data_IF_491253884459
#
_entry.id   IF_491253884459
#
_cell.length_a   1.000
_cell.length_b   1.000
_cell.length_c   1.000
_cell.angle_alpha   90.00
_cell.angle_beta   90.00
_cell.angle_gamma   90.00
#
_symmetry.space_group_name_H-M   'P 1'
#
loop_
_entity.id
_entity.type
_entity.pdbx_description
1 polymer ?
#
# COMPACT_ATOMS: atom_id res chain seq x y z
N UNK A 1 8.93 -77.66 29.13
CA UNK A 1 8.79 -76.09 29.80
C UNK A 1 10.86 -75.72 29.38
N UNK A 2 10.34 -74.55 28.75
CA UNK A 2 11.42 -73.56 28.75
C UNK A 2 12.98 -73.56 28.54
N UNK A 3 14.28 -73.46 27.69
CA UNK A 3 13.93 -72.03 26.56
C UNK A 3 15.04 -71.78 26.67
N UNK A 4 15.89 -71.68 25.24
CA UNK A 4 17.18 -71.42 24.79
C UNK A 4 18.31 -71.09 24.76
N UNK A 5 19.58 -70.73 24.20
CA UNK A 5 20.38 -70.96 24.38
C UNK A 5 21.78 -69.37 23.88
N UNK A 6 23.08 -70.13 24.61
CA UNK A 6 24.29 -69.46 24.08
C UNK A 6 25.37 -70.11 24.16
N UNK A 7 26.78 -70.26 23.89
CA UNK A 7 28.36 -69.73 23.48
C UNK A 7 29.13 -70.21 22.16
N UNK A 8 29.30 -68.96 21.43
CA UNK A 8 30.55 -68.20 21.93
C UNK A 8 31.98 -69.70 22.24
N UNK A 9 32.24 -70.05 20.87
CA UNK A 9 33.64 -69.31 21.20
C UNK A 9 34.48 -70.30 20.32
N UNK A 10 35.15 -70.50 19.15
CA UNK A 10 36.55 -69.56 19.41
C UNK A 10 37.45 -69.72 17.54
N UNK A 11 38.30 -69.13 17.17
CA UNK A 11 39.32 -69.46 16.93
C UNK A 11 39.99 -69.93 15.14
N UNK A 12 40.71 -69.23 14.40
CA UNK A 12 41.82 -69.16 14.43
C UNK A 12 42.53 -68.68 12.68
N UNK A 13 43.60 -67.30 12.88
CA UNK A 13 44.56 -67.11 12.61
C UNK A 13 44.38 -66.61 10.87
N UNK A 14 45.16 -65.00 10.64
CA UNK A 14 46.12 -64.70 10.22
C UNK A 14 45.97 -64.90 9.16
N UNK A 15 46.70 -63.72 8.14
CA UNK A 15 47.99 -63.84 7.33
C UNK A 15 47.52 -63.81 5.46
N UNK A 16 47.46 -62.76 4.59
CA UNK A 16 48.70 -62.24 3.84
C UNK A 16 47.82 -61.36 2.84
N UNK A 17 48.64 -60.41 2.60
CA UNK A 17 48.58 -58.96 1.71
C UNK A 17 48.02 -59.12 0.19
N UNK A 18 47.64 -58.46 -0.15
CA UNK A 18 48.13 -58.46 -1.85
C UNK A 18 46.63 -57.74 -2.56
N UNK A 19 47.22 -56.35 -3.19
CA UNK A 19 46.88 -55.63 -4.83
C UNK A 19 45.05 -55.48 -4.47
N UNK A 20 44.89 -54.08 -4.77
CA UNK A 20 44.33 -53.31 -5.49
C UNK A 20 43.56 -53.62 -6.94
N UNK A 21 42.27 -54.06 -6.71
CA UNK A 21 41.43 -53.67 -7.61
C UNK A 21 41.12 -52.61 -8.47
N UNK A 22 41.21 -52.63 -9.76
CA UNK A 22 41.01 -51.22 -10.88
C UNK A 22 39.41 -50.51 -10.56
N UNK A 23 39.44 -49.45 -9.91
CA UNK A 23 38.16 -48.61 -10.58
C UNK A 23 38.60 -48.11 -11.21
N UNK A 24 37.16 -48.10 -12.56
CA UNK A 24 37.08 -47.75 -14.02
C UNK A 24 36.05 -46.03 -13.56
N UNK A 25 37.36 -45.34 -14.30
CA UNK A 25 37.27 -43.66 -14.00
C UNK A 25 35.64 -43.67 -15.42
N UNK A 26 34.56 -43.19 -14.31
CA UNK A 26 33.42 -42.22 -14.29
C UNK A 26 33.81 -40.80 -14.18
N UNK A 27 33.60 -39.91 -15.14
CA UNK A 27 33.59 -38.42 -15.04
C UNK A 27 31.95 -38.32 -14.77
N UNK A 28 31.81 -37.47 -13.61
CA UNK A 28 30.48 -36.89 -13.54
C UNK A 28 30.60 -35.19 -14.51
N UNK A 29 30.22 -35.29 -15.31
CA UNK A 29 29.94 -33.92 -15.87
C UNK A 29 28.56 -33.18 -15.22
N UNK A 30 29.13 -32.45 -14.16
CA UNK A 30 27.60 -31.40 -13.71
C UNK A 30 28.59 -30.86 -12.87
N UNK A 31 28.42 -29.39 -12.75
CA UNK A 31 27.41 -27.98 -13.57
C UNK A 31 28.11 -26.63 -13.52
N UNK A 32 28.04 -26.23 -14.92
CA UNK A 32 28.06 -25.04 -15.02
C UNK A 32 26.76 -24.37 -14.73
N UNK A 33 27.11 -23.26 -13.84
CA UNK A 33 26.45 -22.52 -12.56
C UNK A 33 26.67 -21.54 -13.96
N UNK A 34 25.41 -21.47 -14.39
CA UNK A 34 25.18 -20.27 -15.30
C UNK A 34 24.60 -19.57 -14.15
N UNK A 35 25.29 -18.54 -13.70
CA UNK A 35 24.62 -16.89 -13.06
C UNK A 35 23.78 -16.53 -13.91
N UNK A 36 22.25 -16.84 -13.93
CA UNK A 36 21.59 -16.11 -14.87
C UNK A 36 21.25 -14.92 -13.65
N UNK A 37 21.77 -14.14 -13.93
CA UNK A 37 21.42 -12.71 -13.31
C UNK A 37 19.32 -12.59 -13.33
N UNK A 38 19.19 -12.69 -12.24
CA UNK A 38 17.54 -12.71 -12.73
C UNK A 38 17.53 -11.01 -12.92
N UNK A 39 17.57 -11.30 -14.11
CA UNK A 39 16.28 -9.67 -14.75
C UNK A 39 15.30 -9.55 -14.84
N UNK A 40 14.79 -8.90 -13.68
CA UNK A 40 13.61 -8.54 -13.58
C UNK A 40 12.25 -8.33 -14.66
N UNK A 41 11.62 -9.33 -14.68
CA UNK A 41 10.49 -9.54 -15.83
C UNK A 41 8.95 -9.27 -15.03
N UNK A 42 8.43 -8.08 -14.95
CA UNK A 42 7.22 -7.59 -14.69
C UNK A 42 6.58 -7.36 -16.22
N UNK A 43 6.81 -7.78 -16.92
CA UNK A 43 6.59 -7.61 -18.46
C UNK A 43 4.48 -8.02 -19.01
N UNK A 44 4.56 -8.69 -18.38
CA UNK A 44 3.42 -9.64 -18.32
C UNK A 44 2.16 -9.16 -18.05
N UNK A 45 1.80 -7.65 -17.19
CA UNK A 45 0.89 -7.25 -16.73
C UNK A 45 0.57 -6.41 -17.19
N UNK A 46 1.85 -5.57 -17.93
CA UNK A 46 1.44 -4.01 -19.30
C UNK A 46 2.09 -4.08 -20.12
N UNK A 47 1.64 -5.12 -21.19
CA UNK A 47 2.30 -4.60 -22.27
C UNK A 47 2.24 -3.33 -23.17
N UNK A 48 3.64 -3.47 -23.65
CA UNK A 48 3.26 -1.34 -24.11
C UNK A 48 2.48 -2.17 -25.82
N UNK A 49 1.52 -2.13 -25.89
CA UNK A 49 0.79 -2.34 -26.87
C UNK A 49 1.21 -0.29 -27.72
N UNK A 50 2.19 -0.81 -28.33
CA UNK A 50 2.50 0.24 -29.36
C UNK A 50 1.59 0.49 -30.62
N UNK A 51 0.84 1.75 -30.93
CA UNK A 51 0.33 1.53 -32.07
C UNK A 51 1.13 2.32 -33.25
N UNK A 52 0.75 1.89 -34.30
CA UNK A 52 1.27 3.08 -35.54
C UNK A 52 0.89 4.58 -35.43
N UNK A 53 0.00 4.85 -34.69
CA UNK A 53 -0.80 6.23 -34.63
C UNK A 53 -1.12 7.02 -33.17
N UNK A 54 -0.91 6.15 -32.29
CA UNK A 54 -0.86 6.40 -30.71
C UNK A 54 0.39 6.38 -29.88
N UNK A 55 1.53 7.10 -29.40
CA UNK A 55 2.59 7.02 -29.05
C UNK A 55 2.69 7.03 -27.30
N UNK A 56 1.75 7.70 -26.97
CA UNK A 56 1.54 7.84 -25.50
C UNK A 56 0.17 8.35 -25.15
N UNK A 57 -0.43 8.02 -24.24
CA UNK A 57 -2.04 8.50 -23.60
C UNK A 57 -1.48 9.36 -22.33
N UNK A 58 -1.72 10.62 -22.12
CA UNK A 58 -1.44 11.27 -20.75
C UNK A 58 -2.24 10.59 -19.72
N UNK A 59 -1.95 10.78 -18.44
CA UNK A 59 -2.21 11.26 -17.32
C UNK A 59 -3.89 12.03 -17.32
N UNK A 60 -5.06 11.68 -16.83
CA UNK A 60 -5.82 12.37 -17.08
C UNK A 60 -5.63 13.57 -16.14
N UNK A 61 -5.75 12.73 -14.67
CA UNK A 61 -5.44 13.90 -14.01
C UNK A 61 -3.63 13.97 -13.75
N UNK A 62 -3.38 14.90 -13.48
CA UNK A 62 -1.61 15.85 -13.10
C UNK A 62 -1.63 15.64 -11.93
N UNK A 63 -0.88 14.42 -11.35
CA UNK A 63 0.08 14.75 -9.88
C UNK A 63 0.44 16.48 -9.43
N UNK A 64 0.09 16.72 -8.61
CA UNK A 64 0.71 18.15 -7.61
C UNK A 64 1.69 18.07 -7.75
N UNK A 65 2.98 19.50 -8.03
CA UNK A 65 4.08 19.09 -7.30
C UNK A 65 4.13 19.07 -5.96
N UNK A 66 4.93 17.81 -5.12
CA UNK A 66 5.43 18.19 -4.05
C UNK A 66 7.17 18.23 -3.90
N UNK A 67 7.46 19.55 -3.07
CA UNK A 67 9.05 19.62 -2.88
C UNK A 67 9.05 17.96 -1.82
N UNK A 68 11.01 17.66 -2.01
CA UNK A 68 11.31 17.67 -0.72
C UNK A 68 11.01 17.43 0.30
N UNK A 69 11.22 19.19 0.69
CA UNK A 69 10.88 19.08 2.20
C UNK A 69 9.40 18.91 2.79
N UNK A 70 8.57 19.32 1.88
CA UNK A 70 6.74 18.92 2.03
C UNK A 70 6.60 17.59 2.24
N UNK A 71 7.12 16.86 1.62
CA UNK A 71 7.50 15.09 1.62
C UNK A 71 7.41 14.88 3.07
N UNK A 72 8.65 15.65 2.92
CA UNK A 72 9.80 15.09 4.46
C UNK A 72 8.81 15.72 5.78
N UNK A 73 8.07 16.66 5.65
CA UNK A 73 7.29 17.36 6.23
C UNK A 73 6.05 16.26 7.55
N UNK A 74 5.61 15.23 5.94
CA UNK A 74 4.12 14.73 6.35
C UNK A 74 4.28 13.92 7.82
N UNK A 75 3.24 14.05 8.50
CA UNK A 75 3.44 13.64 9.89
C UNK A 75 2.46 12.31 9.70
N UNK A 76 2.73 11.32 10.68
CA UNK A 76 1.50 10.88 11.54
C UNK A 76 0.35 11.57 12.49
N UNK A 77 -0.24 11.42 12.43
CA UNK A 77 -1.71 12.62 13.54
C UNK A 77 -2.87 11.50 13.31
N UNK A 78 -3.70 11.82 13.83
CA UNK A 78 -5.20 11.35 14.50
C UNK A 78 -5.94 12.26 14.76
N UNK A 79 -6.92 12.08 14.03
CA UNK A 79 -8.36 13.15 14.48
C UNK A 79 -9.19 12.80 15.18
N UNK A 80 -9.20 13.31 16.42
CA UNK A 80 -10.13 12.52 17.95
C UNK A 80 -11.79 12.69 17.30
N UNK A 81 -11.79 11.33 17.14
CA UNK A 81 -13.36 10.69 17.14
C UNK A 81 -14.69 11.59 18.33
N UNK A 82 -14.87 12.97 17.92
CA UNK A 82 -15.69 13.80 18.97
C UNK A 82 -17.25 13.61 18.70
N UNK A 83 -17.90 13.33 17.75
CA UNK A 83 -19.31 12.82 16.79
C UNK A 83 -19.28 11.73 17.25
N UNK A 84 -21.02 11.11 17.80
CA UNK A 84 -21.46 9.64 17.35
C UNK A 84 -20.49 9.16 15.99
N UNK A 85 -21.30 9.60 14.95
CA UNK A 85 -20.65 9.62 13.39
C UNK A 85 -19.09 9.27 13.60
N UNK A 86 -18.76 10.10 14.03
CA UNK A 86 -16.72 9.51 14.18
C UNK A 86 -16.41 8.35 14.82
N UNK A 87 -17.40 8.31 15.83
CA UNK A 87 -16.82 6.86 16.97
C UNK A 87 -17.26 5.89 16.08
N UNK A 88 -18.34 5.79 15.15
CA UNK A 88 -18.52 4.80 14.63
C UNK A 88 -17.58 4.13 13.48
N UNK A 89 -17.54 5.47 12.56
CA UNK A 89 -16.85 5.38 11.40
C UNK A 89 -14.97 4.88 12.06
N UNK A 90 -14.36 5.54 13.48
CA UNK A 90 -13.37 5.08 13.96
C UNK A 90 -12.89 3.88 14.12
N UNK A 91 -14.39 3.06 14.82
CA UNK A 91 -14.76 1.73 15.36
C UNK A 91 -14.59 0.60 13.93
N UNK A 92 -15.24 1.20 13.02
CA UNK A 92 -15.61 0.26 12.01
C UNK A 92 -13.61 0.26 11.06
N UNK A 93 -13.03 1.13 11.18
CA UNK A 93 -11.69 0.91 10.84
C UNK A 93 -11.30 0.37 11.76
N UNK A 94 -11.19 0.45 13.09
CA UNK A 94 -10.39 -0.73 14.30
C UNK A 94 -11.09 -1.84 13.64
N UNK A 95 -12.01 -2.05 13.68
CA UNK A 95 -12.52 -3.69 13.07
C UNK A 95 -12.11 -4.18 12.13
N UNK A 96 -12.19 -3.57 10.73
CA UNK A 96 -11.28 -4.16 9.63
C UNK A 96 -9.72 -4.07 9.49
N UNK A 97 -9.49 -2.81 10.73
CA UNK A 97 -7.72 -3.20 11.05
C UNK A 97 -7.59 -4.62 11.53
N UNK A 98 -8.12 -4.97 13.03
CA UNK A 98 -8.46 -5.98 13.32
C UNK A 98 -8.54 -7.28 12.04
N UNK A 99 -9.13 -7.24 11.46
CA UNK A 99 -9.77 -8.38 10.69
C UNK A 99 -9.03 -8.86 10.05
N UNK A 100 -8.26 -7.82 8.95
CA UNK A 100 -7.20 -7.85 8.12
C UNK A 100 -5.64 -8.40 8.47
N UNK A 101 -4.99 -7.98 10.25
CA UNK A 101 -4.55 -8.07 11.02
C UNK A 101 -4.40 -9.32 11.06
N UNK A 102 -5.32 -9.85 12.08
CA UNK A 102 -5.98 -11.86 11.76
C UNK A 102 -5.35 -12.23 10.50
N UNK A 103 -6.70 -11.98 9.58
CA UNK A 103 -6.15 -12.80 8.25
C UNK A 103 -5.40 -12.87 7.66
N UNK A 104 -4.50 -12.17 7.94
CA UNK A 104 -3.00 -11.76 7.33
C UNK A 104 -1.87 -12.40 8.05
N UNK A 105 -1.87 -12.62 9.62
CA UNK A 105 -0.91 -13.01 10.38
C UNK A 105 -0.46 -11.82 10.57
N UNK A 106 -0.44 -10.54 10.41
CA UNK A 106 0.29 -9.60 10.91
C UNK A 106 -0.10 -8.86 12.40
N UNK A 107 1.02 -8.77 13.13
CA UNK A 107 0.93 -8.93 14.39
C UNK A 107 1.97 -7.46 14.84
N UNK A 108 1.44 -6.30 14.68
CA UNK A 108 2.57 -5.13 15.25
C UNK A 108 2.38 -4.98 16.54
N UNK A 109 1.08 -4.70 17.48
CA UNK A 109 1.56 -4.48 18.83
C UNK A 109 2.37 -5.42 19.38
N UNK A 110 2.75 -6.88 19.13
CA UNK A 110 3.36 -7.80 19.74
C UNK A 110 5.19 -7.58 18.96
N UNK A 111 5.13 -7.27 17.81
CA UNK A 111 6.67 -6.93 17.36
C UNK A 111 7.28 -5.72 17.87
N UNK A 112 6.00 -4.80 18.55
CA UNK A 112 6.62 -3.36 18.95
C UNK A 112 6.64 -3.63 20.62
N UNK A 113 6.02 -4.25 21.28
CA UNK A 113 6.60 -5.13 22.51
C UNK A 113 7.85 -5.94 22.65
N UNK A 114 7.88 -6.85 21.73
CA UNK A 114 8.65 -7.66 21.79
C UNK A 114 10.24 -7.14 21.56
N UNK A 115 9.94 -5.91 20.32
CA UNK A 115 11.31 -5.44 20.03
C UNK A 115 11.55 -4.63 21.29
N UNK A 116 11.07 -4.29 22.51
CA UNK A 116 11.65 -3.47 23.29
C UNK A 116 12.27 -4.16 24.26
N UNK A 117 12.48 -5.31 24.59
CA UNK A 117 13.16 -6.69 25.12
C UNK A 117 14.05 -7.23 24.55
N UNK A 118 13.30 -7.76 23.19
CA UNK A 118 14.87 -8.63 22.05
C UNK A 118 14.29 -7.85 20.95
N UNK A 119 15.03 -7.59 20.31
CA UNK A 119 14.81 -6.64 18.87
C UNK A 119 15.23 -7.74 17.99
N UNK A 120 15.97 -8.84 18.47
CA UNK A 120 16.53 -9.70 17.39
C UNK A 120 15.01 -10.98 17.49
N UNK A 121 14.55 -10.57 18.16
CA UNK A 121 13.91 -11.96 18.43
C UNK A 121 12.31 -11.52 17.69
N UNK A 122 11.80 -10.07 17.77
CA UNK A 122 11.04 -9.50 17.52
C UNK A 122 11.17 -9.61 15.72
N UNK A 123 12.54 -8.81 14.99
CA UNK A 123 12.38 -9.01 13.56
C UNK A 123 12.38 -10.90 12.89
N UNK A 124 13.00 -11.61 14.02
CA UNK A 124 12.48 -12.88 13.42
C UNK A 124 11.48 -13.27 13.31
N UNK A 125 10.52 -12.85 14.42
CA UNK A 125 9.19 -13.34 14.84
C UNK A 125 8.02 -12.61 13.82
N UNK A 126 7.95 -11.50 14.12
CA UNK A 126 7.30 -10.33 13.73
C UNK A 126 7.73 -9.11 12.38
N UNK A 127 9.04 -10.05 11.93
CA UNK A 127 9.28 -8.90 10.93
C UNK A 127 8.70 -8.77 9.60
N UNK A 128 8.66 -7.66 9.35
CA UNK A 128 8.17 -7.32 8.10
C UNK A 128 9.47 -7.32 6.81
N UNK A 129 8.65 -8.11 5.78
CA UNK A 129 9.86 -7.89 4.69
C UNK A 129 9.20 -7.75 3.30
N UNK A 130 10.31 -7.21 2.19
CA UNK A 130 9.60 -6.56 0.86
C UNK A 130 8.47 -7.27 0.84
N UNK A 131 8.15 -8.98 0.38
CA UNK A 131 7.20 -9.35 0.27
C UNK A 131 5.86 -9.43 0.93
N UNK A 132 5.82 -9.01 2.13
CA UNK A 132 4.77 -9.11 2.77
C UNK A 132 4.55 -7.42 2.99
N UNK A 133 5.58 -6.49 2.92
CA UNK A 133 5.19 -5.23 2.55
C UNK A 133 4.10 -5.11 0.71
N UNK A 134 4.91 -5.57 0.12
CA UNK A 134 4.13 -5.11 -1.66
C UNK A 134 3.06 -6.44 -1.51
N UNK A 135 2.71 -7.59 -0.85
CA UNK A 135 1.23 -8.15 -0.72
C UNK A 135 -0.20 -7.46 -0.05
N UNK A 136 0.69 -6.50 0.89
CA UNK A 136 -0.48 -6.14 1.82
C UNK A 136 -0.45 -4.75 0.94
N UNK A 137 0.57 -3.73 0.22
CA UNK A 137 0.02 -2.83 -0.27
C UNK A 137 -1.09 -3.50 -1.82
N UNK A 138 -0.35 -4.11 -2.58
CA UNK A 138 -1.28 -3.91 -3.54
C UNK A 138 -2.43 -4.69 -3.26
N UNK A 139 -3.10 -5.51 -2.19
CA UNK A 139 -4.23 -5.74 -2.13
C UNK A 139 -4.85 -4.84 -1.45
N UNK A 140 -4.22 -4.11 -0.55
CA UNK A 140 -5.24 -2.48 -0.33
C UNK A 140 -4.88 -1.19 -1.24
N UNK A 141 -3.91 -1.09 -1.89
CA UNK A 141 -4.66 -0.04 -2.95
C UNK A 141 -5.57 -0.64 -3.95
N UNK A 142 -5.59 -1.74 -4.49
CA UNK A 142 -7.03 -2.58 -5.25
C UNK A 142 -8.37 -2.26 -4.55
N UNK A 143 -8.68 -1.63 -2.95
CA UNK A 143 -9.53 -1.56 -2.44
C UNK A 143 -9.72 0.28 -2.19
N UNK A 144 -8.62 0.75 -2.03
CA UNK A 144 -8.38 2.09 -1.25
C UNK A 144 -8.58 2.95 -3.09
N UNK A 145 -8.99 3.00 -4.16
CA UNK A 145 -9.72 3.11 -5.16
C UNK A 145 -11.19 3.31 -5.36
N UNK A 146 -12.15 2.46 -4.48
CA UNK A 146 -13.23 2.49 -4.13
C UNK A 146 -13.96 3.77 -4.10
N UNK A 147 -13.73 3.94 -2.53
CA UNK A 147 -14.64 5.36 -1.64
C UNK A 147 -14.69 6.50 -2.64
N UNK A 148 -13.65 6.91 -3.32
CA UNK A 148 -13.65 7.80 -3.93
C UNK A 148 -14.51 7.91 -5.51
N UNK A 149 -14.72 6.67 -5.83
CA UNK A 149 -15.19 6.93 -7.08
C UNK A 149 -17.08 6.52 -6.58
N UNK A 150 -16.77 5.54 -5.97
CA UNK A 150 -18.37 5.34 -5.62
C UNK A 150 -18.88 7.11 -4.59
N UNK A 151 -18.57 7.99 -4.11
CA UNK A 151 -19.05 9.15 -3.67
C UNK A 151 -18.94 9.75 -5.10
N UNK A 152 -18.11 9.75 -5.74
CA UNK A 152 -18.00 11.44 -7.38
C UNK A 152 -19.03 10.39 -8.01
N UNK A 153 -19.50 9.15 -8.15
CA UNK A 153 -20.01 8.55 -8.42
C UNK A 153 -21.69 9.08 -8.54
N UNK A 154 -22.26 8.94 -7.18
CA UNK A 154 -23.67 9.28 -6.36
C UNK A 154 -23.51 10.46 -6.80
N UNK A 155 -22.68 11.57 -5.85
CA UNK A 155 -22.84 12.89 -6.09
C UNK A 155 -22.93 13.13 -7.99
N UNK A 156 -21.96 13.01 -8.81
CA UNK A 156 -22.56 12.90 -10.13
C UNK A 156 -24.16 12.38 -10.25
N UNK A 157 -24.56 11.62 -9.93
CA UNK A 157 -26.05 11.10 -10.46
C UNK A 157 -26.74 12.21 -9.88
N UNK A 158 -26.47 12.51 -8.51
CA UNK A 158 -27.11 13.80 -7.61
C UNK A 158 -27.47 15.27 -8.50
N UNK A 159 -25.90 15.59 -8.92
CA UNK A 159 -26.05 16.48 -9.47
C UNK A 159 -27.29 16.47 -11.00
N UNK A 160 -27.00 15.16 -11.79
CA UNK A 160 -27.71 15.13 -12.77
C UNK A 160 -29.31 15.29 -12.37
N UNK A 161 -29.71 13.98 -11.27
CA UNK A 161 -30.99 14.23 -11.27
C UNK A 161 -31.83 15.44 -10.60
N UNK A 162 -31.12 16.67 -10.35
CA UNK A 162 -31.59 17.44 -9.42
C UNK A 162 -31.12 18.90 -10.75
N UNK A 163 -30.57 18.56 -11.31
CA UNK A 163 -29.88 19.77 -12.34
C UNK A 163 -29.52 21.16 -11.15
N UNK A 164 -28.19 20.54 -10.78
CA UNK A 164 -27.86 21.48 -10.25
C UNK A 164 -26.40 20.90 -9.91
N UNK A 165 -25.31 22.64 -9.86
CA UNK A 165 -24.15 22.38 -9.65
C UNK A 165 -23.55 21.69 -8.80
N UNK A 166 -22.16 20.91 -8.10
CA UNK A 166 -21.91 20.00 -7.82
C UNK A 166 -20.84 20.84 -6.85
N UNK A 167 -20.28 21.62 -7.38
CA UNK A 167 -19.24 22.66 -6.36
C UNK A 167 -18.10 22.27 -6.76
N UNK A 168 -17.70 21.36 -7.22
CA UNK A 168 -16.38 20.54 -7.30
C UNK A 168 -15.67 19.55 -6.55
N UNK A 169 -16.37 18.95 -6.21
CA UNK A 169 -16.54 17.37 -5.53
C UNK A 169 -16.45 16.48 -6.18
N UNK A 170 -16.88 16.12 -7.50
CA UNK A 170 -17.05 15.18 -8.23
C UNK A 170 -15.79 14.71 -8.56
N UNK A 171 -15.04 16.20 -9.15
CA UNK A 171 -13.34 16.06 -10.00
C UNK A 171 -12.45 15.53 -8.80
N UNK A 172 -12.87 16.12 -7.27
CA UNK A 172 -11.68 15.67 -6.59
C UNK A 172 -11.81 14.78 -6.19
N UNK A 173 -13.44 13.66 -6.04
CA UNK A 173 -13.16 12.52 -5.72
C UNK A 173 -12.47 11.24 -7.02
N UNK A 174 -13.11 11.85 -7.90
CA UNK A 174 -12.52 11.12 -9.14
C UNK A 174 -11.10 10.98 -9.26
N UNK A 175 -10.86 12.29 -9.09
CA UNK A 175 -9.26 12.06 -8.85
C UNK A 175 -8.44 11.56 -8.22
N UNK A 176 -8.70 11.72 -6.45
CA UNK A 176 -8.31 10.75 -5.32
C UNK A 176 -8.63 8.82 -5.74
N UNK A 177 -9.45 8.78 -6.15
CA UNK A 177 -9.91 7.46 -6.89
C UNK A 177 -8.95 6.79 -7.91
N UNK A 178 -8.55 8.21 -9.02
CA UNK A 178 -7.45 7.73 -9.65
C UNK A 178 -6.01 7.62 -9.57
N UNK A 179 -5.54 8.90 -8.44
CA UNK A 179 -3.92 8.59 -7.77
C UNK A 179 -3.87 7.36 -6.76
N UNK A 180 -5.22 6.76 -6.01
CA UNK A 180 -5.25 5.53 -5.52
C UNK A 180 -4.66 4.25 -6.65
N UNK A 181 -5.48 4.37 -7.65
CA UNK A 181 -5.15 3.29 -9.03
C UNK A 181 -4.07 3.69 -8.69
N UNK A 182 -3.14 4.52 -9.09
CA UNK A 182 -1.52 4.46 -9.77
C UNK A 182 -0.73 4.44 -8.70
N UNK A 183 -1.09 4.31 -7.66
CA UNK A 183 -0.02 3.46 -6.36
C UNK A 183 -0.63 2.07 -6.81
N UNK A 184 -1.42 1.40 -7.23
CA UNK A 184 -1.72 0.01 -7.32
C UNK A 184 -1.27 -0.26 -8.39
N UNK A 185 -1.19 0.52 -9.68
CA UNK A 185 -0.12 -0.21 -10.47
C UNK A 185 1.37 -0.03 -10.73
N UNK A 186 1.66 1.17 -10.02
CA UNK A 186 2.64 1.41 -9.13
C UNK A 186 3.19 0.21 -8.26
N UNK A 187 2.99 -0.59 -7.58
CA UNK A 187 2.69 -1.65 -7.25
C UNK A 187 2.88 -2.95 -7.81
N UNK A 188 2.12 -3.40 -8.80
CA UNK A 188 2.15 -4.19 -10.18
C UNK A 188 3.14 -4.13 -11.23
N UNK A 189 4.12 -2.87 -11.22
CA UNK A 189 5.18 -3.13 -11.64
C UNK A 189 6.47 -3.54 -11.05
N UNK A 190 5.86 -3.89 -10.11
CA UNK A 190 7.11 -5.02 -9.05
C UNK A 190 6.68 -6.22 -8.49
N UNK A 191 5.54 -6.15 -8.57
CA UNK A 191 5.22 -7.54 -7.78
C UNK A 191 4.17 -8.22 -9.31
N UNK A 192 3.97 -9.43 -9.28
CA UNK A 192 2.78 -10.33 -10.00
C UNK A 192 1.94 -10.91 -9.15
N UNK A 193 0.80 -10.33 -8.91
CA UNK A 193 -0.41 -11.11 -7.79
C UNK A 193 -1.12 -12.57 -8.66
N UNK A 194 -0.53 -13.54 -7.86
CA UNK A 194 -0.93 -14.98 -8.37
C UNK A 194 -2.78 -14.97 -8.44
N UNK A 195 -3.45 -15.86 -9.15
CA UNK A 195 -4.72 -16.14 -9.13
C UNK A 195 -5.54 -16.33 -7.68
N UNK A 196 -4.83 -16.78 -6.86
CA UNK A 196 -5.75 -16.07 -5.68
C UNK A 196 -5.98 -15.10 -5.26
N UNK A 197 -4.91 -14.21 -5.15
CA UNK A 197 -4.95 -12.65 -4.41
C UNK A 197 -6.05 -12.09 -5.71
N UNK A 198 -6.03 -12.72 -6.74
CA UNK A 198 -6.84 -11.80 -7.88
C UNK A 198 -8.46 -12.03 -7.85
N UNK A 199 -8.55 -13.63 -6.98
CA UNK A 199 -10.15 -13.48 -6.51
C UNK A 199 -10.59 -12.89 -5.16
N UNK A 200 -9.59 -12.88 -4.56
CA UNK A 200 -9.56 -12.62 -3.35
C UNK A 200 -9.70 -10.60 -3.04
N UNK A 201 -9.08 -9.87 -4.19
CA UNK A 201 -9.63 -8.27 -4.57
C UNK A 201 -11.26 -8.72 -5.58
N UNK A 202 -11.31 -9.45 -6.13
CA UNK A 202 -12.48 -9.81 -6.64
C UNK A 202 -13.68 -9.68 -5.64
N UNK A 203 -13.68 -10.80 -4.91
CA UNK A 203 -14.64 -10.96 -3.79
C UNK A 203 -14.68 -9.23 -3.05
N UNK A 204 -13.11 -9.27 -2.60
CA UNK A 204 -13.49 -8.10 -1.76
C UNK A 204 -14.24 -6.80 -2.22
N UNK A 205 -13.64 -6.58 -3.43
CA UNK A 205 -14.33 -5.42 -4.25
C UNK A 205 -15.68 -5.48 -4.58
N UNK A 206 -16.40 -6.60 -4.28
CA UNK A 206 -17.80 -6.85 -4.48
C UNK A 206 -18.45 -6.34 -3.35
N UNK A 207 -17.79 -6.80 -2.11
CA UNK A 207 -18.77 -6.30 -0.87
C UNK A 207 -18.07 -5.06 -0.70
N UNK A 208 -16.72 -4.31 -1.13
CA UNK A 208 -16.31 -3.29 -0.44
C UNK A 208 -17.24 -2.30 -1.35
N UNK A 209 -17.66 -1.99 -2.64
CA UNK A 209 -18.18 -1.20 -3.58
C UNK A 209 -19.52 -1.28 -2.73
N UNK A 210 -20.32 -2.22 -2.50
CA UNK A 210 -21.95 -2.71 -2.35
C UNK A 210 -21.60 -1.73 -0.88
N UNK A 211 -20.60 -1.86 0.39
CA UNK A 211 -20.77 -1.85 2.16
C UNK A 211 -20.54 0.08 1.36
N UNK A 212 -19.65 0.49 1.13
CA UNK A 212 -19.05 2.10 0.49
C UNK A 212 -20.69 2.78 -0.15
N UNK A 213 -21.36 1.99 -1.44
CA UNK A 213 -22.64 2.52 -1.82
C UNK A 213 -23.59 2.86 -0.94
N UNK A 214 -24.25 1.66 0.07
CA UNK A 214 -25.06 2.35 1.44
C UNK A 214 -24.43 3.65 2.07
N UNK A 215 -23.48 3.64 2.57
CA UNK A 215 -22.51 4.25 3.29
C UNK A 215 -22.80 5.56 3.04
N UNK A 216 -22.45 5.87 1.68
CA UNK A 216 -22.69 7.11 1.22
C UNK A 216 -24.06 7.38 1.25
N UNK A 217 -24.46 6.50 0.61
CA UNK A 217 -26.15 7.15 0.55
C UNK A 217 -26.90 7.45 2.24
N UNK A 218 -26.64 6.38 2.78
CA UNK A 218 -27.00 6.83 4.57
C UNK A 218 -26.15 8.19 5.21
N UNK A 219 -24.76 8.28 5.49
CA UNK A 219 -24.12 9.04 5.62
C UNK A 219 -23.46 9.96 5.04
N UNK A 220 -23.09 10.60 4.19
CA UNK A 220 -21.77 10.77 3.38
C UNK A 220 -20.58 11.53 4.30
N UNK A 221 -21.55 11.90 5.49
CA UNK A 221 -20.30 12.62 6.47
C UNK A 221 -19.39 11.96 7.36
N UNK A 222 -20.44 11.08 7.22
CA UNK A 222 -19.36 9.38 8.27
C UNK A 222 -18.72 8.73 7.21
N UNK A 223 -19.20 8.63 5.59
CA UNK A 223 -17.80 7.51 4.78
C UNK A 223 -17.03 8.57 4.87
N UNK A 224 -17.19 9.80 4.38
CA UNK A 224 -15.81 10.55 4.51
C UNK A 224 -15.13 10.53 5.56
N UNK A 225 -15.20 10.61 6.75
CA UNK A 225 -14.42 10.25 8.45
C UNK A 225 -14.27 9.01 7.97
N UNK A 226 -14.90 7.88 7.96
CA UNK A 226 -14.30 6.62 8.00
C UNK A 226 -13.08 6.55 6.79
N UNK A 227 -13.07 7.31 5.34
CA UNK A 227 -12.05 6.81 4.51
C UNK A 227 -10.86 7.83 4.97
N UNK A 228 -10.40 9.15 5.65
CA UNK A 228 -10.28 9.84 6.80
C UNK A 228 -9.20 8.87 7.64
N UNK A 229 -9.87 8.47 8.35
CA UNK A 229 -9.48 7.34 9.45
C UNK A 229 -8.73 5.94 8.77
N UNK A 230 -9.00 5.70 7.38
CA UNK A 230 -8.38 4.73 6.73
C UNK A 230 -7.02 5.04 6.24
N UNK A 231 -7.04 6.56 5.67
CA UNK A 231 -5.29 7.39 5.49
C UNK A 231 -4.73 7.48 6.39
N UNK A 232 -5.24 7.80 8.01
CA UNK A 232 -4.40 7.87 9.06
C UNK A 232 -3.73 6.57 8.89
N UNK A 233 -4.01 5.49 8.62
CA UNK A 233 -3.34 4.09 9.01
C UNK A 233 -2.18 3.67 7.51
N UNK A 234 -2.88 4.23 6.23
CA UNK A 234 -2.53 4.40 5.34
C UNK A 234 -0.67 5.09 5.63
N UNK A 235 -0.90 6.36 5.87
CA UNK A 235 0.11 7.18 6.09
C UNK A 235 1.01 6.95 7.47
N UNK A 236 0.42 5.61 8.82
CA UNK A 236 1.56 4.54 9.52
C UNK A 236 2.37 3.74 8.50
N UNK A 237 1.38 3.20 8.25
CA UNK A 237 1.78 1.58 7.38
C UNK A 237 3.26 1.99 6.29
N UNK A 238 3.27 3.44 5.56
CA UNK A 238 4.11 4.08 4.44
C UNK A 238 5.70 4.83 5.22
N UNK A 239 4.95 5.40 6.56
CA UNK A 239 6.14 5.67 7.26
C UNK A 239 7.06 4.60 7.95
N UNK A 240 6.32 3.37 8.36
CA UNK A 240 7.14 2.22 9.14
C UNK A 240 7.69 1.87 7.70
N UNK A 241 7.26 1.74 6.37
CA UNK A 241 7.90 1.06 5.49
C UNK A 241 9.75 2.12 5.07
N UNK A 242 9.08 3.13 5.30
CA UNK A 242 10.42 3.79 5.19
C UNK A 242 11.70 3.78 5.76
N UNK A 243 10.93 3.73 7.41
CA UNK A 243 11.62 3.13 8.06
C UNK A 243 12.66 2.13 8.49
N UNK A 244 11.46 1.38 8.03
CA UNK A 244 12.55 -0.11 7.55
C UNK A 244 13.76 0.12 6.39
N UNK A 245 13.49 1.02 5.48
CA UNK A 245 13.97 1.21 4.45
C UNK A 245 15.70 1.61 5.07
N UNK A 246 15.39 3.05 5.52
CA UNK A 246 16.32 3.61 6.37
C UNK A 246 17.53 3.38 7.41
N UNK A 247 16.46 1.80 8.24
CA UNK A 247 17.40 1.37 9.01
C UNK A 247 17.87 -0.10 8.70
N UNK A 248 18.17 -0.25 6.77
CA UNK A 248 18.73 -1.52 6.40
C UNK A 248 17.88 -2.91 6.45
N UNK A 249 16.79 -2.66 6.88
CA UNK A 249 15.84 -3.62 7.07
C UNK A 249 15.09 -4.37 5.63
N UNK A 250 15.00 -3.65 4.80
CA UNK A 250 14.82 -4.14 3.43
C UNK A 250 15.69 -4.12 2.13
N UNK A 251 16.67 -4.73 2.06
CA UNK A 251 17.92 -4.66 1.33
C UNK A 251 17.32 -4.62 0.24
N UNK A 252 16.47 -5.77 -0.55
CA UNK A 252 15.84 -5.50 -1.91
C UNK A 252 15.29 -4.31 -2.26
N UNK A 253 14.62 -3.56 -1.66
CA UNK A 253 14.00 -1.93 -1.85
C UNK A 253 14.71 -0.92 -1.39
N UNK A 254 16.34 -1.12 -0.60
CA UNK A 254 17.59 -0.27 -0.40
C UNK A 254 17.75 0.27 -2.01
N UNK A 255 18.15 -0.57 -3.18
CA UNK A 255 18.65 -0.26 -4.32
C UNK A 255 17.89 -0.54 -5.01
N UNK A 256 16.43 0.11 -5.08
CA UNK A 256 15.63 -0.70 -5.95
C UNK A 256 14.91 0.59 -6.45
N UNK A 257 14.88 0.75 -7.68
CA UNK A 257 14.47 1.82 -8.41
C UNK A 257 12.90 2.09 -9.05
N UNK A 258 12.21 3.19 -8.84
CA UNK A 258 10.81 3.10 -8.83
C UNK A 258 10.78 2.73 -10.40
N UNK A 259 9.10 2.36 -10.75
CA UNK A 259 8.96 2.05 -11.94
C UNK A 259 8.85 3.18 -13.29
N UNK A 260 9.00 3.11 -14.16
CA UNK A 260 8.79 4.19 -15.26
C UNK A 260 7.74 5.17 -14.85
N UNK A 261 6.12 4.23 -14.76
CA UNK A 261 5.26 4.72 -14.72
C UNK A 261 4.92 5.71 -13.20
N UNK A 262 5.93 5.55 -12.33
CA UNK A 262 5.55 5.99 -11.14
C UNK A 262 6.52 7.59 -11.39
N UNK A 263 7.47 7.31 -12.20
CA UNK A 263 8.71 8.52 -12.42
C UNK A 263 7.35 9.43 -13.51
N UNK A 264 6.69 8.89 -14.17
CA UNK A 264 6.23 9.90 -15.08
C UNK A 264 5.14 10.24 -14.41
N UNK A 265 4.11 9.66 -13.35
CA UNK A 265 2.98 9.81 -12.79
C UNK A 265 3.63 11.08 -11.89
N UNK A 266 4.43 10.94 -10.78
CA UNK A 266 4.83 11.61 -10.47
C UNK A 266 5.86 12.63 -10.14
N UNK A 267 6.79 12.55 -11.59
CA UNK A 267 7.61 13.88 -12.14
C UNK A 267 8.83 13.76 -11.40
N UNK A 268 8.89 12.47 -10.93
CA UNK A 268 10.07 12.43 -9.83
C UNK A 268 11.28 12.53 -10.63
N UNK A 269 12.29 13.49 -10.01
CA UNK A 269 13.60 14.68 -10.79
C UNK A 269 14.89 13.33 -10.79
N UNK A 270 15.49 13.40 -11.32
CA UNK A 270 16.85 12.72 -11.67
C UNK A 270 17.55 12.54 -10.21
N UNK A 271 18.35 11.35 -10.06
CA UNK A 271 18.40 11.36 -8.42
C UNK A 271 17.57 11.24 -7.49
N UNK A 272 16.13 11.03 -7.29
CA UNK A 272 15.47 11.07 -6.32
C UNK A 272 14.29 9.99 -7.24
N UNK A 273 14.81 8.93 -7.85
CA UNK A 273 14.14 7.87 -8.13
C UNK A 273 13.97 6.12 -7.44
N UNK A 274 14.39 6.43 -6.37
CA UNK A 274 14.47 4.37 -5.53
C UNK A 274 13.44 4.53 -5.50
N UNK A 275 13.08 3.30 -4.46
CA UNK A 275 12.11 3.05 -3.58
C UNK A 275 11.47 3.46 -2.69
N UNK A 276 12.16 4.04 -1.78
CA UNK A 276 12.09 5.39 -1.10
C UNK A 276 11.66 6.62 -1.41
N UNK A 277 12.09 6.87 -2.45
CA UNK A 277 11.45 8.50 -2.73
C UNK A 277 10.18 7.90 -3.38
N UNK A 278 9.56 7.02 -4.13
CA UNK A 278 8.21 6.55 -4.42
C UNK A 278 7.55 6.24 -3.33
N UNK A 279 8.08 5.82 -2.21
CA UNK A 279 7.11 5.70 -0.71
C UNK A 279 7.31 7.55 -0.13
N UNK A 280 7.49 7.97 -0.49
CA UNK A 280 7.45 9.38 0.06
C UNK A 280 6.64 10.12 -0.38
N UNK A 281 6.30 9.78 -1.75
CA UNK A 281 5.48 10.16 -2.77
C UNK A 281 3.69 9.92 -2.37
N UNK A 282 4.02 8.38 -2.39
CA UNK A 282 2.55 7.86 -1.47
C UNK A 282 2.44 8.10 -0.79
N UNK A 283 2.87 7.75 0.49
CA UNK A 283 2.80 8.63 1.61
C UNK A 283 2.14 9.52 1.74
N UNK A 284 2.90 10.96 0.77
CA UNK A 284 2.11 12.42 0.73
C UNK A 284 0.88 12.63 0.26
N UNK A 285 1.05 11.37 -0.65
CA UNK A 285 -0.69 11.86 -1.04
C UNK A 285 -1.52 11.06 -0.51
N UNK A 286 -1.33 9.86 0.81
CA UNK A 286 -1.94 9.59 1.87
C UNK A 286 -2.74 10.67 2.78
N UNK A 287 -1.25 11.20 2.80
CA UNK A 287 -1.47 12.22 3.95
C UNK A 287 -2.44 13.78 3.33
N UNK A 288 -2.53 13.60 1.65
CA UNK A 288 -3.82 14.83 1.56
C UNK A 288 -5.15 14.05 1.23
N UNK A 289 -5.11 12.84 1.06
CA UNK A 289 -6.61 12.47 0.78
C UNK A 289 -7.02 11.97 2.35
N UNK A 290 -6.13 11.82 3.58
CA UNK A 290 -6.72 11.63 5.17
C UNK A 290 -7.07 13.21 5.24
N UNK A 291 -6.51 14.58 5.11
CA UNK A 291 -6.97 15.52 5.37
C UNK A 291 -7.94 16.19 4.29
N UNK A 292 -8.07 15.46 3.12
CA UNK A 292 -9.32 15.89 2.35
C UNK A 292 -10.63 15.65 2.94
N UNK A 293 -11.09 13.67 3.25
CA UNK A 293 -11.56 13.19 3.76
C UNK A 293 -11.74 13.38 5.13
N UNK A 294 -11.09 13.76 5.88
CA UNK A 294 -11.46 14.46 7.23
C UNK A 294 -12.41 15.92 7.02
N UNK A 295 -11.85 16.68 6.26
CA UNK A 295 -12.35 18.22 6.03
C UNK A 295 -13.95 17.56 5.35
N UNK A 296 -13.80 16.84 4.17
CA UNK A 296 -15.21 16.60 3.70
C UNK A 296 -16.16 16.20 5.11
N UNK A 297 -15.63 15.38 6.19
CA UNK A 297 -16.79 14.84 6.72
C UNK A 297 -16.97 15.96 7.41
N UNK A 298 -16.65 17.34 7.40
CA UNK A 298 -17.30 18.51 8.30
C UNK A 298 -18.03 19.13 7.36
N UNK A 299 -18.36 19.38 6.40
CA UNK A 299 -18.87 20.28 5.38
C UNK A 299 -20.38 19.62 4.99
N UNK A 300 -21.12 20.85 5.05
CA UNK A 300 -22.49 20.31 4.40
C UNK A 300 -22.09 20.03 3.00
N UNK A 301 -22.61 18.72 2.94
CA UNK A 301 -22.62 18.06 2.00
C UNK A 301 -23.67 18.60 0.71
N UNK A 302 -24.83 19.36 1.37
CA UNK A 302 -25.98 19.92 0.07
C UNK A 302 -25.33 21.53 -0.34
N UNK A 303 -24.51 22.30 0.36
CA UNK A 303 -24.47 24.09 0.55
C UNK A 303 -22.64 24.01 0.15
N UNK A 304 -22.16 23.41 0.86
CA UNK A 304 -20.75 24.14 1.08
C UNK A 304 -20.25 23.44 -0.75
N UNK A 305 -19.30 24.61 -1.09
CA UNK A 305 -18.55 24.28 -2.27
C UNK A 305 -16.99 23.03 -1.41
N UNK A 306 -16.50 22.69 -3.05
CA UNK A 306 -15.36 21.94 -2.33
C UNK A 306 -14.41 22.81 -1.70
N UNK A 307 -13.86 23.15 -1.05
CA UNK A 307 -12.60 24.17 -0.42
C UNK A 307 -11.33 23.74 -0.98
N UNK A 308 -10.76 22.95 -1.64
CA UNK A 308 -10.20 22.08 -2.57
C UNK A 308 -9.75 22.34 -3.92
N UNK A 309 -11.32 23.12 -4.15
CA UNK A 309 -11.52 23.25 -5.70
C UNK A 309 -11.91 24.56 -6.01
N UNK A 310 -11.75 25.72 -5.04
CA UNK A 310 -12.47 27.11 -5.01
C UNK A 310 -11.13 27.94 -4.69
N UNK A 311 -11.42 29.40 -4.95
CA UNK A 311 -10.57 30.76 -4.86
C UNK A 311 -11.10 31.13 -3.47
N UNK A 312 -9.57 31.23 -2.79
CA UNK A 312 -10.22 31.99 -1.71
C UNK A 312 -9.86 33.23 -1.68
N UNK A 313 -10.90 34.71 -1.21
CA UNK A 313 -10.83 36.24 -1.74
C UNK A 313 -9.31 36.37 -0.71
N UNK A 314 -8.56 35.79 0.28
CA UNK A 314 -7.46 36.36 0.98
C UNK A 314 -6.40 35.71 0.66
N UNK A 315 -5.55 35.97 -0.16
CA UNK A 315 -4.34 34.97 -0.38
C UNK A 315 -3.45 35.30 0.88
N UNK A 316 -3.73 35.85 1.94
CA UNK A 316 -2.59 35.74 2.79
C UNK A 316 -2.62 34.54 3.70
N UNK A 317 -3.95 34.20 3.98
CA UNK A 317 -4.56 33.09 5.21
C UNK A 317 -4.37 31.84 4.14
N UNK A 318 -3.82 31.03 5.19
CA UNK A 318 -3.45 29.75 5.14
C UNK A 318 -5.25 29.02 4.38
N UNK A 319 -5.27 28.33 3.83
CA UNK A 319 -6.51 27.91 3.27
C UNK A 319 -5.92 26.45 2.82
N UNK A 320 -6.82 25.49 1.88
CA UNK A 320 -6.96 24.37 1.81
C UNK A 320 -6.82 24.47 0.22
N UNK A 321 -5.75 23.65 0.28
CA UNK A 321 -4.80 23.55 -1.27
C UNK A 321 -4.71 22.04 -1.48
N UNK A 322 -4.40 21.74 -3.18
CA UNK A 322 -4.17 20.61 -3.61
C UNK A 322 -2.86 20.01 -3.40
N UNK A 323 -1.96 20.95 -2.95
CA UNK A 323 -0.57 20.68 -3.19
C UNK A 323 -0.45 20.67 -1.31
N UNK A 324 0.68 20.56 -0.60
CA UNK A 324 0.89 20.22 0.54
C UNK A 324 1.72 21.42 1.21
N UNK A 325 1.23 22.69 0.93
CA UNK A 325 1.64 24.17 1.12
C UNK A 325 0.78 24.58 2.26
N UNK A 326 -0.02 23.92 2.49
CA UNK A 326 -1.05 24.28 4.13
C UNK A 326 -1.68 23.18 4.39
N UNK A 327 -0.31 22.25 5.20
CA UNK A 327 -0.94 21.05 5.15
C UNK A 327 -1.66 21.34 7.03
N UNK A 328 -2.68 20.34 6.83
CA UNK A 328 -3.54 20.20 8.27
C UNK A 328 -3.65 18.65 8.25
N UNK A 329 -3.54 18.20 9.36
CA UNK A 329 -3.20 16.20 9.16
C UNK A 329 -4.49 16.10 9.80
N UNK A 330 -5.36 17.01 10.38
CA UNK A 330 -6.80 16.30 10.87
C UNK A 330 -8.26 16.82 10.40
N UNK A 331 -7.92 17.54 8.66
CA UNK A 331 -8.55 18.15 8.37
C UNK A 331 -9.25 19.81 8.52
N UNK A 332 -9.60 20.33 8.00
CA UNK A 332 -10.25 21.87 8.79
C UNK A 332 -11.38 21.56 8.72
N UNK A 333 -11.41 22.56 9.81
CA UNK A 333 -13.04 23.22 10.31
C UNK A 333 -13.76 23.77 9.56
N UNK A 334 -14.68 23.17 9.15
CA UNK A 334 -16.13 23.82 8.73
C UNK A 334 -15.96 25.61 8.22
N UNK A 335 -15.63 26.13 9.79
CA UNK A 335 -15.65 27.39 9.72
C UNK A 335 -14.37 27.84 9.98
N UNK A 336 -13.37 27.56 9.00
CA UNK A 336 -12.08 27.75 8.60
C UNK A 336 -11.87 27.97 7.04
N UNK A 337 -12.91 27.62 6.31
CA UNK A 337 -12.76 27.74 4.97
C UNK A 337 -14.35 27.56 4.06
N UNK A 338 -15.44 27.76 5.28
CA UNK A 338 -16.85 28.36 4.48
C UNK A 338 -16.76 29.82 5.07
#
# INVERSE_FOLDING_TARGET
MASKPASITQFLKTTFNGLNSTNIHLRPTFILVHQLQLQSRPAKFFPKNETNLVRKTEASWKHPAYTPEQMNAVIVAHREAKSYPDKIALLAVKILRFGLDVATGYKHDKAVKLNKSDPTTATMIYGMNEEKYMIRNVFLESVAGVPGMVAGMLRHLHSMRRMKRDNGWIETLLEESYNERMHLLTFLKMSEPGPFMRLMVLGAQGVWFNALFFAYLLSPKTAHRFVGYLEEEAVITYTRQIADIDAGRLPKWEKMEAPEIAIEYWKMPEGHRTMRDLLLYIRADESKHREVNHTFGNLDQKEDPNPYASEYKDHSKPHPTKDLTHMRPTGWERNDVI
#
